data_IF_255942884653
#
_entry.id   IF_255942884653
#
_cell.length_a   1.000
_cell.length_b   1.000
_cell.length_c   1.000
_cell.angle_alpha   90.00
_cell.angle_beta   90.00
_cell.angle_gamma   90.00
#
_symmetry.space_group_name_H-M   'P 1'
#
loop_
_entity.id
_entity.type
_entity.pdbx_description
1 polymer ?
#
# COMPACT_ATOMS: atom_id res chain seq x y z
N UNK A 1 10.77 -25.27 -1.45
CA UNK A 1 9.59 -24.56 -2.12
C UNK A 1 9.33 -23.24 -1.28
N UNK A 2 9.84 -22.55 -1.41
CA UNK A 2 9.62 -21.00 -1.31
C UNK A 2 8.30 -20.55 -1.30
N UNK A 3 7.53 -20.35 -0.02
CA UNK A 3 6.24 -19.86 0.31
C UNK A 3 5.56 -18.66 -0.25
N UNK A 4 5.44 -18.88 -1.04
CA UNK A 4 4.76 -17.12 -2.12
C UNK A 4 4.14 -16.80 -0.82
N UNK A 5 4.41 -15.39 -0.53
CA UNK A 5 4.59 -14.18 0.35
C UNK A 5 2.76 -13.35 0.15
N UNK A 6 1.77 -13.90 0.60
CA UNK A 6 0.69 -13.58 0.28
C UNK A 6 0.83 -11.86 0.87
N UNK A 7 1.44 -11.53 1.76
CA UNK A 7 1.30 -10.36 2.78
C UNK A 7 3.00 -9.87 2.95
N UNK A 8 2.83 -8.41 2.95
CA UNK A 8 4.09 -7.81 3.32
C UNK A 8 4.00 -6.88 4.00
N UNK A 9 4.74 -6.68 4.83
CA UNK A 9 5.20 -5.39 5.99
C UNK A 9 5.35 -4.47 5.25
N UNK A 10 5.20 -2.90 5.22
CA UNK A 10 5.93 -1.86 5.16
C UNK A 10 6.03 -1.41 6.03
N UNK A 11 7.63 -1.38 6.66
CA UNK A 11 7.91 -0.96 7.60
C UNK A 11 8.42 1.16 7.57
N UNK A 12 8.61 1.65 8.69
CA UNK A 12 9.24 3.25 8.25
C UNK A 12 10.69 3.05 7.34
N UNK A 13 10.53 3.51 6.20
CA UNK A 13 11.78 3.51 5.51
C UNK A 13 11.55 5.38 5.98
N UNK A 14 13.37 5.48 5.81
CA UNK A 14 13.57 7.16 6.27
C UNK A 14 14.01 7.58 5.25
N UNK A 15 12.85 8.60 4.95
CA UNK A 15 13.57 9.70 3.97
C UNK A 15 12.15 9.50 2.85
N UNK A 16 10.95 8.85 3.02
CA UNK A 16 10.29 8.55 1.67
C UNK A 16 8.86 8.32 2.33
N UNK A 17 7.80 8.98 1.87
CA UNK A 17 6.51 9.09 1.73
C UNK A 17 5.55 7.54 1.21
N UNK A 18 6.13 7.17 0.64
CA UNK A 18 5.87 6.23 -0.48
C UNK A 18 4.63 5.31 -0.11
N UNK A 19 4.58 5.30 1.22
CA UNK A 19 3.46 4.98 1.83
C UNK A 19 2.05 5.71 1.90
N UNK A 20 2.24 7.04 1.82
CA UNK A 20 1.41 7.52 1.91
C UNK A 20 0.88 7.76 0.57
N UNK A 21 1.39 7.95 -0.76
CA UNK A 21 1.05 7.64 -1.75
C UNK A 21 0.21 5.84 -1.68
N UNK A 22 1.08 4.98 -1.62
CA UNK A 22 0.34 3.90 -1.71
C UNK A 22 -1.27 3.82 -0.84
N UNK A 23 -1.18 4.50 0.30
CA UNK A 23 -2.71 4.64 1.08
C UNK A 23 -3.87 5.25 0.03
N UNK A 24 -3.49 6.13 -0.28
CA UNK A 24 -3.94 7.00 -1.44
C UNK A 24 -4.42 6.22 -2.49
N UNK A 25 -3.05 5.50 -3.13
CA UNK A 25 -3.83 4.53 -4.39
C UNK A 25 -4.47 3.35 -3.82
N UNK A 26 -4.67 2.94 -2.74
CA UNK A 26 -5.41 2.22 -2.06
C UNK A 26 -6.81 2.58 -1.85
N UNK A 27 -6.91 3.75 -0.94
CA UNK A 27 -8.17 4.76 -1.33
C UNK A 27 -8.98 4.52 -2.43
N UNK A 28 -8.20 5.00 -3.58
CA UNK A 28 -8.65 5.41 -5.06
C UNK A 28 -9.06 4.07 -5.68
N UNK A 29 -8.33 2.93 -4.69
CA UNK A 29 -8.20 1.29 -5.93
C UNK A 29 -9.88 0.38 -5.34
N UNK A 30 -9.60 0.68 -3.56
CA UNK A 30 -10.63 -0.02 -3.55
C UNK A 30 -12.18 -0.06 -3.56
N UNK A 31 -13.04 -1.04 -3.53
CA UNK A 31 -14.24 -1.25 -3.34
C UNK A 31 -15.41 -0.61 -2.52
N UNK A 32 -14.17 -1.15 -1.28
CA UNK A 32 -15.19 -1.33 0.16
C UNK A 32 -14.16 -1.25 0.87
N UNK A 33 -14.35 -0.92 2.00
CA UNK A 33 -13.92 -0.85 3.23
C UNK A 33 -14.39 -1.71 4.94
N UNK A 34 -13.50 -1.82 5.81
CA UNK A 34 -13.57 -1.95 7.44
C UNK A 34 -13.05 -1.30 7.86
N UNK A 35 -13.54 -0.28 8.98
CA UNK A 35 -12.69 0.33 9.94
C UNK A 35 -13.22 -0.09 11.65
N UNK A 36 -12.65 -0.12 12.02
CA UNK A 36 -12.63 -1.26 13.58
C UNK A 36 -12.74 0.16 14.75
N UNK A 37 -13.39 0.15 15.82
CA UNK A 37 -13.80 0.68 16.98
C UNK A 37 -13.82 -0.10 17.88
N UNK A 38 -13.05 0.30 19.29
CA UNK A 38 -13.18 0.11 20.28
C UNK A 38 -14.63 0.32 21.06
N UNK A 39 -15.24 -0.11 22.31
CA UNK A 39 -16.45 0.08 22.71
C UNK A 39 -16.74 1.65 23.33
N UNK A 40 -15.56 2.60 23.38
CA UNK A 40 -15.27 3.43 24.45
C UNK A 40 -14.90 4.43 23.23
N UNK A 41 -15.91 5.72 23.40
CA UNK A 41 -15.81 6.46 22.46
C UNK A 41 -14.90 7.87 22.91
N UNK A 42 -14.30 7.19 24.42
CA UNK A 42 -13.49 8.72 24.89
C UNK A 42 -12.26 7.61 24.79
N UNK A 43 -11.60 6.47 24.64
CA UNK A 43 -10.47 6.38 24.22
C UNK A 43 -9.82 6.87 22.87
N UNK A 44 -8.56 7.04 23.06
CA UNK A 44 -7.89 7.45 21.87
C UNK A 44 -8.14 6.53 20.86
N UNK A 45 -8.15 5.41 20.25
CA UNK A 45 -8.28 4.49 19.78
C UNK A 45 -9.78 5.02 18.72
N UNK A 46 -10.30 5.23 19.63
CA UNK A 46 -11.78 6.02 18.97
C UNK A 46 -12.36 7.25 17.57
N UNK A 47 -11.50 8.13 17.99
CA UNK A 47 -10.90 9.08 16.30
C UNK A 47 -11.46 8.67 15.08
N UNK A 48 -12.23 9.05 15.00
CA UNK A 48 -12.80 8.99 13.37
C UNK A 48 -14.52 8.47 13.82
N UNK A 49 -14.62 7.66 14.60
CA UNK A 49 -15.78 6.38 14.88
C UNK A 49 -17.32 7.54 14.55
N UNK A 50 -17.43 8.81 14.53
CA UNK A 50 -18.80 9.62 14.39
C UNK A 50 -18.50 9.66 12.79
N UNK A 51 -17.63 10.02 12.09
CA UNK A 51 -17.33 10.37 10.67
C UNK A 51 -17.51 9.04 10.03
N UNK A 52 -16.99 8.33 10.84
CA UNK A 52 -17.70 6.67 9.99
C UNK A 52 -19.11 5.91 9.72
N UNK A 53 -19.26 6.57 11.21
CA UNK A 53 -21.18 5.99 11.50
C UNK A 53 -21.60 6.94 10.97
N UNK A 54 -21.46 8.29 9.76
CA UNK A 54 -22.24 9.29 9.68
C UNK A 54 -22.51 8.57 7.89
N UNK A 55 -21.11 7.99 7.38
CA UNK A 55 -21.43 7.69 6.11
C UNK A 55 -23.09 6.84 5.49
N UNK A 56 -23.04 7.09 4.45
CA UNK A 56 -24.16 6.24 3.72
C UNK A 56 -23.63 4.79 3.62
N UNK A 57 -24.69 3.82 3.18
CA UNK A 57 -24.45 2.42 2.96
C UNK A 57 -23.60 1.94 4.05
N UNK A 58 -23.21 2.34 4.87
CA UNK A 58 -22.90 1.62 6.14
C UNK A 58 -23.52 -0.15 6.37
N UNK A 59 -22.54 -0.74 7.11
CA UNK A 59 -23.13 -1.77 8.19
C UNK A 59 -22.44 -1.83 9.32
N UNK A 60 -22.69 -2.17 10.39
CA UNK A 60 -22.25 -1.81 11.69
C UNK A 60 -22.73 -3.00 12.34
N UNK A 61 -21.16 -3.86 12.94
CA UNK A 61 -21.16 -5.54 13.44
C UNK A 61 -20.42 -5.37 14.48
N UNK A 62 -20.85 -6.18 15.54
CA UNK A 62 -19.60 -6.26 16.78
C UNK A 62 -18.34 -6.84 16.14
N UNK A 63 -17.28 -6.52 16.13
CA UNK A 63 -16.16 -7.43 16.23
C UNK A 63 -15.44 -8.21 17.03
N UNK A 64 -15.08 -9.63 16.71
CA UNK A 64 -14.62 -10.68 17.80
C UNK A 64 -13.48 -10.67 18.03
N UNK A 65 -12.80 -9.51 17.68
CA UNK A 65 -11.32 -9.08 18.40
C UNK A 65 -10.82 -8.24 19.82
N UNK A 66 -11.93 -7.44 20.09
CA UNK A 66 -11.87 -7.33 20.82
C UNK A 66 -12.79 -6.87 21.72
N UNK A 67 -13.29 -6.97 22.65
CA UNK A 67 -14.52 -7.01 23.89
C UNK A 67 -15.84 -5.67 23.47
N UNK A 68 -16.64 -6.16 23.07
CA UNK A 68 -17.89 -4.57 23.25
C UNK A 68 -17.12 -3.90 21.65
N UNK A 69 -16.34 -3.95 20.69
CA UNK A 69 -15.45 -3.42 19.76
C UNK A 69 -16.86 -4.09 18.45
N UNK A 70 -16.73 -2.54 17.97
CA UNK A 70 -17.38 -2.38 16.69
C UNK A 70 -16.44 -2.57 15.47
N UNK A 71 -17.06 -3.15 14.03
CA UNK A 71 -16.79 -2.88 12.63
C UNK A 71 -17.61 -2.18 11.88
N UNK A 72 -17.08 -1.21 11.39
CA UNK A 72 -17.86 -0.59 10.44
C UNK A 72 -17.65 -0.86 9.06
N UNK A 73 -18.41 -1.38 8.28
CA UNK A 73 -18.06 -2.14 6.81
C UNK A 73 -18.95 -1.10 6.01
N UNK A 74 -18.41 -0.28 4.85
CA UNK A 74 -19.08 0.12 3.82
C UNK A 74 -18.25 -0.37 2.42
N UNK A 75 -19.27 0.36 1.12
CA UNK A 75 -19.09 0.58 -0.22
C UNK A 75 -17.85 1.81 -0.02
N UNK A 76 -16.66 1.88 -1.29
CA UNK A 76 -16.08 3.01 -0.99
C UNK A 76 -16.60 3.91 -1.94
N UNK A 77 -17.91 4.52 -1.86
CA UNK A 77 -18.53 5.79 -1.76
C UNK A 77 -17.54 7.04 -2.46
N UNK A 78 -18.04 8.23 -2.78
CA UNK A 78 -17.57 9.26 -3.01
C UNK A 78 -16.93 10.03 -1.19
N UNK A 79 -18.08 9.75 -0.22
CA UNK A 79 -17.64 9.81 1.07
C UNK A 79 -16.73 9.46 1.62
N UNK A 80 -17.26 8.23 1.64
CA UNK A 80 -15.93 7.55 2.33
C UNK A 80 -14.72 7.81 1.82
N UNK A 81 -14.51 7.95 0.47
CA UNK A 81 -13.09 8.40 -0.38
C UNK A 81 -12.46 9.40 0.29
N UNK A 82 -13.78 10.73 0.35
CA UNK A 82 -13.06 11.96 0.76
C UNK A 82 -12.60 12.13 2.24
N UNK A 83 -13.54 11.26 3.11
CA UNK A 83 -13.03 10.95 4.57
C UNK A 83 -11.83 10.46 4.76
N UNK A 84 -11.41 9.18 4.23
CA UNK A 84 -10.18 8.68 3.89
C UNK A 84 -9.06 9.53 3.68
N UNK A 85 -9.27 10.19 2.45
CA UNK A 85 -8.21 11.03 1.71
C UNK A 85 -7.87 12.03 2.72
N UNK A 86 -8.88 12.97 3.53
CA UNK A 86 -8.93 13.71 4.39
C UNK A 86 -8.35 13.41 5.88
N UNK A 87 -8.50 12.27 6.13
CA UNK A 87 -7.60 11.83 7.31
C UNK A 87 -6.29 11.57 6.82
N UNK A 88 -6.15 10.60 5.75
CA UNK A 88 -4.39 10.72 4.84
C UNK A 88 -3.44 12.16 5.29
N UNK A 89 -4.38 13.21 4.83
CA UNK A 89 -4.02 14.16 4.33
C UNK A 89 -3.39 15.36 5.63
N UNK A 90 -4.70 14.97 6.34
CA UNK A 90 -4.82 16.26 7.78
C UNK A 90 -3.83 15.45 8.70
N UNK A 91 -4.07 13.83 8.94
CA UNK A 91 -3.41 13.40 10.22
C UNK A 91 -3.67 14.08 11.13
N UNK A 92 -5.16 14.56 11.50
CA UNK A 92 -5.72 15.09 12.51
C UNK A 92 -6.88 13.70 13.12
N UNK A 93 -7.73 12.91 12.23
CA UNK A 93 -7.77 11.98 12.84
C UNK A 93 -6.75 10.54 13.00
N UNK A 94 -6.42 10.02 14.48
CA UNK A 94 -5.62 9.06 13.69
C UNK A 94 -6.31 7.20 14.26
N UNK A 95 -6.57 6.86 12.64
CA UNK A 95 -7.75 5.53 12.83
C UNK A 95 -6.52 4.63 13.14
N UNK A 96 -6.61 3.87 14.24
CA UNK A 96 -5.94 2.33 14.85
C UNK A 96 -5.99 1.27 13.78
N UNK A 97 -7.08 0.67 13.59
CA UNK A 97 -7.31 -0.17 12.43
C UNK A 97 -8.69 -0.27 11.31
N UNK A 98 -8.08 -0.49 10.07
CA UNK A 98 -9.16 -0.57 9.04
C UNK A 98 -8.55 -1.23 8.12
N UNK A 99 -8.98 -1.97 7.28
CA UNK A 99 -8.90 -2.45 5.88
C UNK A 99 -9.60 -2.47 4.53
N UNK A 100 -8.67 -2.48 3.53
CA UNK A 100 -9.39 -1.38 2.37
C UNK A 100 -9.20 -2.98 1.27
N UNK A 101 -10.54 -3.14 0.58
CA UNK A 101 -10.67 -4.30 -0.22
C UNK A 101 -11.18 -3.89 -1.49
N UNK A 102 -10.97 -4.92 -2.35
CA UNK A 102 -11.58 -4.67 -3.92
C UNK A 102 -11.64 -5.68 -4.38
N UNK A 103 -12.88 -6.23 -4.96
CA UNK A 103 -13.26 -6.78 -5.61
C UNK A 103 -13.63 -8.61 -4.55
N UNK A 104 -13.68 -8.25 -3.67
CA UNK A 104 -14.09 -9.19 -2.08
C UNK A 104 -13.31 -9.89 -1.71
N UNK A 105 -11.14 -9.03 -2.32
CA UNK A 105 -10.04 -9.25 -2.05
C UNK A 105 -9.68 -7.89 -1.05
N UNK A 106 -8.42 -8.52 -0.02
CA UNK A 106 -7.93 -7.21 0.56
C UNK A 106 -6.65 -6.69 -0.21
N UNK A 107 -6.29 -5.57 0.18
CA UNK A 107 -5.56 -4.84 -0.73
C UNK A 107 -4.37 -4.95 0.29
N UNK A 108 -4.75 -3.88 1.29
CA UNK A 108 -4.46 -3.57 2.75
C UNK A 108 -4.99 -3.54 3.75
N UNK A 109 -4.06 -3.74 4.84
CA UNK A 109 -4.83 -2.80 6.46
C UNK A 109 -3.42 -1.90 6.89
N UNK A 110 -4.47 -1.19 8.05
CA UNK A 110 -3.46 -0.84 9.19
C UNK A 110 -4.62 -1.28 10.39
N UNK A 111 -3.29 -1.32 11.52
CA UNK A 111 -3.48 -1.94 12.35
C UNK A 111 -2.57 -1.07 13.64
N UNK A 112 -3.22 -0.79 14.66
CA UNK A 112 -1.88 -0.19 15.32
C UNK A 112 -1.54 0.92 15.26
N UNK A 113 -2.35 2.00 14.62
CA UNK A 113 -1.94 2.75 13.83
C UNK A 113 -1.08 3.12 12.87
N UNK A 114 -0.01 2.30 12.22
CA UNK A 114 1.33 2.01 11.65
C UNK A 114 1.68 0.65 11.19
N UNK A 115 0.81 0.03 11.99
CA UNK A 115 1.26 -1.50 10.80
C UNK A 115 0.70 -2.02 9.56
N UNK A 116 1.19 -1.15 8.71
CA UNK A 116 1.03 -1.22 7.36
C UNK A 116 1.31 -2.71 6.94
N UNK A 117 0.21 -3.41 6.65
CA UNK A 117 0.76 -4.54 5.91
C UNK A 117 -0.41 -4.57 3.76
N UNK A 118 0.38 -4.86 3.29
CA UNK A 118 -0.13 -5.05 1.49
C UNK A 118 -0.72 -6.82 1.06
N UNK A 119 -1.36 -6.80 0.16
CA UNK A 119 -1.08 -8.12 -0.72
C UNK A 119 0.24 -8.01 -1.39
N UNK A 120 0.41 -9.04 -1.73
CA UNK A 120 1.75 -9.28 -2.91
C UNK A 120 0.87 -8.56 -4.36
N UNK A 121 -0.13 -9.03 -4.81
CA UNK A 121 -0.73 -8.50 -6.10
C UNK A 121 -1.05 -6.90 -6.04
N UNK A 122 -1.66 -6.46 -4.59
CA UNK A 122 -1.66 -4.68 -4.68
C UNK A 122 -0.27 -4.05 -4.84
N UNK A 123 0.70 -4.73 -4.30
CA UNK A 123 2.31 -4.26 -3.96
C UNK A 123 2.72 -4.14 -5.44
N UNK A 124 2.60 -5.14 -6.25
CA UNK A 124 3.44 -5.07 -7.65
C UNK A 124 2.41 -3.94 -8.33
N UNK A 125 1.32 -4.31 -8.40
CA UNK A 125 0.39 -3.46 -9.34
C UNK A 125 0.98 -1.67 -8.45
N UNK A 126 0.53 -1.57 -7.46
CA UNK A 126 1.70 -0.43 -7.08
C UNK A 126 2.68 0.10 -8.04
N UNK A 127 3.60 -0.50 -7.62
CA UNK A 127 4.79 -0.55 -8.23
C UNK A 127 4.84 -0.31 -9.65
N UNK A 128 3.94 -1.27 -10.45
CA UNK A 128 3.99 -0.87 -11.95
C UNK A 128 3.40 0.61 -12.37
N UNK A 129 2.54 0.77 -11.28
CA UNK A 129 1.95 2.24 -12.09
C UNK A 129 3.01 3.47 -11.38
N UNK A 130 3.60 3.42 -10.25
CA UNK A 130 4.95 3.59 -9.78
C UNK A 130 5.77 4.11 -11.09
N UNK A 131 5.98 2.67 -11.77
CA UNK A 131 7.29 2.25 -13.02
C UNK A 131 7.16 3.35 -14.28
N UNK A 132 5.63 3.23 -14.35
CA UNK A 132 5.38 3.88 -15.46
C UNK A 132 4.97 5.32 -15.32
N UNK A 133 5.00 6.09 -13.94
CA UNK A 133 4.78 7.16 -13.79
C UNK A 133 6.25 8.03 -13.99
N UNK A 134 7.52 7.24 -13.37
CA UNK A 134 8.68 7.90 -13.58
C UNK A 134 9.24 7.39 -14.52
N UNK A 135 9.41 6.65 -15.49
CA UNK A 135 9.58 6.24 -16.91
C UNK A 135 9.42 6.54 -17.91
N UNK A 136 9.48 7.55 -18.40
CA UNK A 136 9.02 7.71 -20.05
C UNK A 136 9.79 6.57 -20.74
N UNK A 137 8.45 6.06 -21.36
CA UNK A 137 9.23 5.02 -22.04
C UNK A 137 10.47 5.30 -23.35
N UNK A 138 11.50 5.58 -23.93
CA UNK A 138 12.59 6.08 -24.84
C UNK A 138 11.69 5.36 -26.00
N UNK A 139 11.27 5.98 -27.11
CA UNK A 139 11.02 5.57 -28.27
C UNK A 139 11.59 4.60 -29.09
N UNK A 140 11.78 3.72 -29.21
CA UNK A 140 12.11 2.38 -30.02
C UNK A 140 12.72 3.18 -31.21
N UNK A 141 14.33 3.67 -30.72
CA UNK A 141 14.95 4.26 -32.26
C UNK A 141 14.61 3.16 -33.23
N UNK A 142 14.39 4.33 -34.03
CA UNK A 142 14.56 3.09 -35.98
C UNK A 142 15.94 2.79 -35.82
N UNK A 143 16.09 1.53 -35.57
CA UNK A 143 17.27 0.32 -36.07
C UNK A 143 17.61 0.26 -37.37
N UNK A 144 18.43 0.79 -37.92
CA UNK A 144 18.92 1.16 -38.98
C UNK A 144 19.75 -0.38 -38.53
N UNK A 145 19.75 -1.22 -39.24
CA UNK A 145 20.49 -2.91 -38.44
C UNK A 145 21.95 -3.03 -39.29
N UNK A 146 22.70 -2.10 -38.45
CA UNK A 146 24.16 -2.05 -38.54
C UNK A 146 24.51 -2.92 -37.05
N UNK A 147 25.04 -4.27 -37.21
CA UNK A 147 25.02 -5.30 -36.36
C UNK A 147 25.65 -4.53 -34.99
N UNK A 148 24.70 -5.01 -34.01
CA UNK A 148 25.19 -4.44 -32.47
C UNK A 148 25.94 -4.65 -32.04
N UNK A 149 27.54 -4.91 -32.02
CA UNK A 149 28.57 -5.93 -31.48
C UNK A 149 28.26 -6.18 -29.80
N UNK A 150 28.54 -7.59 -30.38
CA UNK A 150 28.46 -8.76 -29.18
C UNK A 150 28.89 -8.14 -28.10
N UNK A 151 30.50 -7.54 -27.90
CA UNK A 151 31.18 -6.95 -27.16
C UNK A 151 30.58 -6.15 -26.27
N UNK A 152 29.97 -5.05 -27.02
CA UNK A 152 29.16 -4.00 -26.58
C UNK A 152 28.10 -4.91 -24.78
N UNK A 153 27.29 -5.81 -25.38
CA UNK A 153 26.88 -6.56 -24.58
C UNK A 153 27.20 -7.00 -23.26
N UNK A 154 28.57 -7.19 -23.86
CA UNK A 154 29.10 -8.30 -22.59
C UNK A 154 29.94 -7.19 -21.76
N UNK A 155 30.44 -5.58 -22.37
CA UNK A 155 31.11 -4.76 -21.60
C UNK A 155 29.46 -4.08 -20.87
N UNK A 156 28.58 -4.17 -21.04
CA UNK A 156 27.31 -3.19 -20.29
C UNK A 156 27.13 -4.45 -19.26
N UNK A 157 26.93 -5.67 -19.66
CA UNK A 157 26.51 -6.77 -18.34
C UNK A 157 27.41 -6.82 -17.20
N UNK A 158 28.66 -6.65 -16.98
CA UNK A 158 29.31 -7.17 -16.35
C UNK A 158 29.17 -6.09 -15.37
N UNK A 159 28.92 -4.42 -15.64
CA UNK A 159 28.82 -3.51 -14.69
C UNK A 159 27.63 -3.55 -13.71
N UNK A 160 26.62 -4.46 -14.85
CA UNK A 160 25.16 -4.24 -14.17
C UNK A 160 25.01 -5.40 -13.37
N UNK A 161 25.64 -6.32 -13.72
CA UNK A 161 25.73 -8.16 -13.05
C UNK A 161 26.69 -7.39 -11.43
N UNK A 162 27.92 -6.66 -11.43
CA UNK A 162 28.57 -5.63 -10.19
C UNK A 162 27.59 -5.24 -9.37
N UNK A 163 26.71 -4.20 -10.01
CA UNK A 163 26.14 -3.66 -9.35
C UNK A 163 24.57 -4.00 -8.82
N UNK A 164 24.03 -4.70 -8.85
CA UNK A 164 23.43 -5.74 -8.65
C UNK A 164 23.46 -6.78 -7.27
N UNK A 165 24.59 -7.19 -7.87
CA UNK A 165 25.24 -7.93 -7.11
C UNK A 165 25.56 -6.77 -5.15
N UNK A 166 25.98 -5.89 -5.55
CA UNK A 166 26.69 -5.16 -4.38
C UNK A 166 24.63 -5.02 -4.12
N UNK A 167 23.75 -3.86 -4.33
CA UNK A 167 22.74 -3.69 -4.19
C UNK A 167 22.10 -5.15 -3.33
N UNK A 168 21.71 -6.13 -3.54
CA UNK A 168 21.93 -7.52 -3.07
C UNK A 168 22.62 -7.61 -1.88
N UNK A 169 23.60 -7.18 -1.74
CA UNK A 169 24.42 -7.44 -0.59
C UNK A 169 24.06 -6.37 0.62
N UNK A 170 23.99 -5.28 0.03
CA UNK A 170 23.51 -4.21 0.80
C UNK A 170 22.40 -4.41 1.56
N UNK A 171 21.29 -4.79 0.54
CA UNK A 171 19.75 -5.32 1.42
C UNK A 171 20.24 -6.20 2.00
N UNK A 172 20.92 -7.44 2.40
CA UNK A 172 21.01 -8.38 3.26
C UNK A 172 21.77 -7.58 4.16
N UNK A 173 22.99 -6.94 4.39
CA UNK A 173 22.89 -5.95 5.81
C UNK A 173 22.87 -5.43 6.48
N UNK A 174 21.60 -4.58 5.65
CA UNK A 174 20.58 -3.89 6.57
C UNK A 174 19.18 -4.61 7.18
N UNK A 175 19.57 -5.91 7.42
CA UNK A 175 18.80 -6.42 8.00
C UNK A 175 18.86 -7.47 9.02
N UNK A 176 19.82 -6.86 9.93
CA UNK A 176 20.65 -7.16 11.18
C UNK A 176 20.30 -5.81 12.01
#
# INVERSE_FOLDING_TARGET
MSKEREYYFIGKRRDTDIWEVMLKYGVLSASHFEVRFPDDPTMTLSEGREEFLGLPKISVEPWSGMKGAIAIKGEMTKEARELFLQIIETRRIRLWDFILFRDGGKLLSVSDFDDRIVTENFAKEFMEKLFLNWFEPIPEPEIKSEGILRDFLEEVSLPIQKALSKLVLDLKNNKN
#
